data_IF_757908036053
#
_entry.id   IF_757908036053
#
_cell.length_a   1.000
_cell.length_b   1.000
_cell.length_c   1.000
_cell.angle_alpha   90.00
_cell.angle_beta   90.00
_cell.angle_gamma   90.00
#
_symmetry.space_group_name_H-M   'P 1'
#
loop_
_entity.id
_entity.type
_entity.pdbx_description
1 polymer ?
#
# COMPACT_ATOMS: atom_id res chain seq x y z
N UNK A 1 25.39 -8.08 -7.32
CA UNK A 1 25.42 -7.00 -5.77
C UNK A 1 24.51 -6.18 -5.63
N UNK A 2 24.83 -4.69 -5.95
CA UNK A 2 24.26 -3.93 -4.50
C UNK A 2 22.98 -4.12 -5.47
N UNK A 3 22.58 -4.21 -7.00
CA UNK A 3 20.91 -4.24 -7.00
C UNK A 3 20.38 -5.52 -6.33
N UNK A 4 20.62 -6.44 -6.09
CA UNK A 4 20.40 -7.60 -5.36
C UNK A 4 19.78 -7.14 -3.65
N UNK A 5 21.14 -6.68 -3.05
CA UNK A 5 20.85 -5.63 -1.77
C UNK A 5 19.40 -4.73 -1.71
N UNK A 6 19.35 -4.09 -3.02
CA UNK A 6 18.21 -3.17 -2.84
C UNK A 6 16.82 -4.04 -3.19
N UNK A 7 16.43 -5.00 -3.79
CA UNK A 7 15.57 -5.51 -4.10
C UNK A 7 15.19 -6.48 -2.59
N UNK A 8 15.61 -7.05 -2.08
CA UNK A 8 15.91 -7.77 -0.19
C UNK A 8 15.27 -6.50 0.19
N UNK A 9 15.91 -5.75 0.88
CA UNK A 9 15.77 -4.46 1.91
C UNK A 9 14.46 -3.63 1.53
N UNK A 10 14.02 -3.50 -0.28
CA UNK A 10 12.97 -2.75 -0.47
C UNK A 10 11.60 -2.90 0.27
N UNK A 11 11.29 -4.45 0.62
CA UNK A 11 9.97 -4.86 1.46
C UNK A 11 10.22 -4.38 2.69
N UNK A 12 11.16 -4.14 3.49
CA UNK A 12 11.18 -4.16 4.72
C UNK A 12 11.01 -2.40 5.32
N UNK A 13 11.71 -1.71 3.92
CA UNK A 13 11.56 -0.21 4.20
C UNK A 13 10.03 0.06 3.93
N UNK A 14 9.63 -0.25 2.66
CA UNK A 14 9.05 0.18 2.00
C UNK A 14 7.02 -0.19 2.84
N UNK A 15 7.25 -1.54 3.61
CA UNK A 15 6.59 -1.86 4.44
C UNK A 15 6.09 -0.99 5.59
N UNK A 16 7.00 -0.40 6.36
CA UNK A 16 7.64 0.42 7.44
C UNK A 16 6.90 1.79 7.00
N UNK A 17 7.42 2.42 6.14
CA UNK A 17 7.46 4.31 5.42
C UNK A 17 5.93 4.11 4.70
N UNK A 18 5.55 3.03 4.04
CA UNK A 18 4.02 3.05 2.70
C UNK A 18 4.67 4.30 1.34
N UNK A 19 5.95 4.23 0.91
CA UNK A 19 6.50 5.35 0.27
C UNK A 19 7.51 4.56 -0.47
N UNK A 20 7.73 4.43 -1.92
CA UNK A 20 8.56 3.75 -2.51
C UNK A 20 9.44 4.55 -2.99
N UNK A 21 9.27 6.10 -2.94
CA UNK A 21 10.72 6.66 -2.86
C UNK A 21 11.03 7.00 -1.47
N UNK A 22 10.50 7.04 -0.45
CA UNK A 22 10.93 6.86 0.43
C UNK A 22 11.86 5.88 0.85
N UNK A 23 11.61 4.53 0.40
CA UNK A 23 12.24 2.91 0.90
C UNK A 23 13.96 3.34 -0.05
N UNK A 24 13.47 3.67 -1.06
CA UNK A 24 14.49 4.06 -1.89
C UNK A 24 15.97 4.73 -1.65
N UNK A 25 15.04 6.05 -0.89
CA UNK A 25 16.03 6.72 -0.30
C UNK A 25 16.90 5.62 0.83
N UNK A 26 16.20 5.55 1.51
CA UNK A 26 16.40 4.65 3.03
C UNK A 26 17.20 3.80 2.48
N UNK A 27 16.99 2.92 1.65
CA UNK A 27 17.95 2.19 1.49
C UNK A 27 19.40 2.46 0.69
N UNK A 28 18.94 3.18 0.19
CA UNK A 28 20.62 3.81 -0.70
C UNK A 28 21.31 4.87 0.42
N UNK A 29 20.64 5.42 1.79
CA UNK A 29 21.64 5.83 2.33
C UNK A 29 22.28 5.07 2.98
N UNK A 30 21.64 4.09 3.64
CA UNK A 30 22.02 2.30 4.23
C UNK A 30 23.42 2.34 3.74
N UNK A 31 23.22 1.88 1.96
CA UNK A 31 24.31 0.84 1.61
C UNK A 31 25.33 1.94 1.43
N UNK A 32 25.10 3.46 0.65
CA UNK A 32 26.18 4.33 0.83
C UNK A 32 26.75 3.95 1.86
N UNK A 33 26.14 4.69 3.59
CA UNK A 33 26.91 4.40 4.51
C UNK A 33 28.25 3.42 4.60
N UNK A 34 27.24 1.85 4.08
CA UNK A 34 28.13 0.83 4.54
C UNK A 34 29.12 0.26 3.57
N UNK A 35 29.34 0.95 2.22
CA UNK A 35 30.33 0.74 1.98
C UNK A 35 31.02 1.71 1.86
N UNK A 36 30.98 3.01 2.36
CA UNK A 36 32.16 4.22 2.39
C UNK A 36 33.28 3.68 3.61
N UNK A 37 32.72 3.32 4.22
CA UNK A 37 33.76 2.57 5.82
C UNK A 37 33.68 1.57 5.66
N UNK A 38 35.04 0.60 5.59
CA UNK A 38 35.49 -0.75 5.94
C UNK A 38 34.83 -1.09 7.37
N UNK A 39 34.06 -2.35 7.13
CA UNK A 39 33.94 -2.70 8.71
C UNK A 39 34.27 -3.94 8.53
N UNK A 40 34.98 -4.64 9.44
CA UNK A 40 35.97 -6.04 9.61
C UNK A 40 35.35 -6.27 10.33
N UNK A 41 33.87 -5.78 11.50
CA UNK A 41 33.60 -6.58 12.44
C UNK A 41 32.31 -7.19 12.07
N UNK A 42 31.78 -7.04 11.06
CA UNK A 42 30.42 -7.50 10.47
C UNK A 42 30.07 -8.98 10.02
N UNK A 43 29.62 -9.96 10.92
CA UNK A 43 29.63 -11.40 10.67
C UNK A 43 28.87 -11.54 10.13
N UNK A 44 27.87 -11.06 9.46
CA UNK A 44 26.12 -11.30 8.59
C UNK A 44 26.07 -9.61 7.95
N UNK A 45 26.48 -9.38 7.03
CA UNK A 45 26.26 -8.57 6.35
C UNK A 45 25.07 -7.84 5.66
N UNK A 46 23.88 -9.19 5.60
CA UNK A 46 22.52 -8.82 5.40
C UNK A 46 22.26 -8.56 6.50
N UNK A 47 22.20 -9.56 7.69
CA UNK A 47 21.17 -9.06 9.18
C UNK A 47 21.44 -7.81 9.39
N UNK A 48 22.72 -7.20 9.12
CA UNK A 48 23.16 -5.65 9.74
C UNK A 48 22.49 -4.86 8.83
N UNK A 49 22.33 -4.78 7.19
CA UNK A 49 22.00 -4.12 6.48
C UNK A 49 20.47 -3.80 6.81
N UNK A 50 19.92 -5.27 7.10
CA UNK A 50 18.35 -5.43 7.56
C UNK A 50 17.91 -4.41 8.39
N UNK A 51 18.52 -4.90 9.85
CA UNK A 51 18.64 -3.98 11.05
C UNK A 51 18.59 -2.22 10.59
N UNK A 52 19.70 -1.85 10.04
CA UNK A 52 20.03 -0.57 9.59
C UNK A 52 19.15 0.27 8.65
N UNK A 53 18.17 -0.53 7.60
CA UNK A 53 17.19 0.01 6.98
C UNK A 53 16.00 0.08 7.72
N UNK A 54 15.74 -0.91 8.92
CA UNK A 54 14.68 -1.06 9.55
C UNK A 54 14.49 0.12 10.72
N UNK A 55 15.67 0.49 11.45
CA UNK A 55 15.78 1.48 12.05
C UNK A 55 15.68 3.08 11.14
N UNK A 56 16.54 2.67 10.02
CA UNK A 56 16.29 4.38 9.89
C UNK A 56 15.04 4.66 9.20
N UNK A 57 14.40 3.51 8.90
CA UNK A 57 12.89 3.93 7.78
C UNK A 57 11.82 4.43 9.55
N UNK A 58 12.38 3.48 10.47
CA UNK A 58 11.45 3.99 11.90
C UNK A 58 11.44 5.13 12.23
N UNK A 59 12.94 6.14 12.18
CA UNK A 59 13.46 7.06 12.11
C UNK A 59 12.88 8.59 11.09
N UNK A 60 12.30 7.95 9.96
CA UNK A 60 12.37 8.81 8.96
C UNK A 60 10.72 8.44 9.37
N UNK A 61 9.57 7.87 9.43
CA UNK A 61 8.40 7.57 9.76
C UNK A 61 7.90 8.84 10.88
N UNK A 62 8.88 8.36 11.66
CA UNK A 62 8.64 9.51 13.08
C UNK A 62 8.57 10.68 13.02
N UNK A 63 9.97 11.25 12.39
CA UNK A 63 9.84 12.41 11.55
C UNK A 63 8.40 13.23 10.64
N UNK A 64 8.49 12.01 9.92
CA UNK A 64 6.94 12.49 8.85
C UNK A 64 5.50 12.69 9.60
N UNK A 65 5.06 12.35 10.31
CA UNK A 65 4.06 12.40 11.72
C UNK A 65 4.11 13.98 12.16
N UNK A 66 5.37 14.32 12.28
CA UNK A 66 5.55 15.91 12.94
C UNK A 66 5.24 16.28 11.59
N UNK A 67 5.27 16.75 10.68
CA UNK A 67 4.84 17.52 9.71
C UNK A 67 3.63 17.18 9.76
N UNK A 68 2.33 18.61 9.38
CA UNK A 68 1.33 18.34 9.15
C UNK A 68 1.19 17.60 7.75
N UNK A 69 -0.17 16.03 7.54
CA UNK A 69 -0.38 15.66 6.70
C UNK A 69 -1.55 16.01 5.93
N UNK A 70 -1.83 15.62 4.95
CA UNK A 70 -3.53 16.09 4.15
C UNK A 70 -4.52 14.68 5.10
N UNK A 71 -5.48 15.41 5.08
CA UNK A 71 -6.17 14.55 5.89
C UNK A 71 -6.61 13.62 5.97
N UNK A 72 -6.45 12.87 4.22
CA UNK A 72 -6.45 10.99 4.24
C UNK A 72 -5.20 11.51 3.34
N UNK A 73 -3.92 10.76 4.14
CA UNK A 73 -2.23 9.86 3.25
C UNK A 73 -2.94 8.62 3.06
N UNK A 74 -2.77 7.79 1.72
CA UNK A 74 -2.77 6.85 1.03
C UNK A 74 -1.17 6.37 0.95
N UNK A 75 -1.05 5.24 1.20
CA UNK A 75 0.62 4.90 0.64
C UNK A 75 0.44 4.74 -1.09
N UNK A 76 2.08 4.91 -1.06
CA UNK A 76 2.22 4.81 -2.29
C UNK A 76 2.28 3.76 -3.15
N UNK A 77 1.44 3.81 -4.61
CA UNK A 77 0.67 1.98 -4.79
C UNK A 77 2.58 1.47 -5.64
N UNK A 78 2.60 0.44 -5.47
CA UNK A 78 3.66 -0.96 -5.84
C UNK A 78 3.13 -1.28 -7.06
N UNK A 79 3.24 -1.35 -8.50
CA UNK A 79 2.75 -2.42 -9.29
C UNK A 79 3.49 -3.95 -8.94
N UNK A 80 2.13 -4.85 -8.67
CA UNK A 80 3.11 -6.98 -8.00
C UNK A 80 2.49 -7.40 -9.30
N UNK A 81 1.58 -7.05 -10.22
CA UNK A 81 1.47 -7.83 -11.38
C UNK A 81 2.43 -9.00 -11.66
N UNK A 82 3.93 -8.78 -11.87
CA UNK A 82 5.16 -9.31 -12.12
C UNK A 82 5.80 -10.07 -10.88
N UNK A 83 5.05 -9.96 -10.00
CA UNK A 83 5.67 -10.47 -8.49
C UNK A 83 6.54 -12.27 -8.43
N UNK A 84 5.64 -12.72 -9.43
CA UNK A 84 6.48 -13.77 -10.09
C UNK A 84 7.34 -14.19 -10.54
N UNK A 85 8.39 -12.80 -11.12
CA UNK A 85 9.21 -12.47 -12.16
C UNK A 85 10.35 -12.25 -10.82
N UNK A 86 9.59 -11.22 -9.80
CA UNK A 86 10.46 -10.21 -8.57
C UNK A 86 9.84 -11.44 -7.12
N UNK A 87 11.09 -12.27 -6.85
CA UNK A 87 10.52 -12.82 -5.81
C UNK A 87 10.40 -11.32 -4.27
N UNK A 88 11.09 -10.74 -4.28
CA UNK A 88 11.02 -10.01 -3.11
C UNK A 88 9.88 -8.99 -3.33
N UNK A 89 8.94 -8.92 -4.66
CA UNK A 89 7.46 -8.15 -4.61
C UNK A 89 6.63 -9.21 -3.47
N UNK A 90 6.54 -9.95 -3.55
CA UNK A 90 5.88 -11.35 -2.69
C UNK A 90 5.41 -10.71 -1.27
N UNK A 91 6.77 -10.62 -0.91
CA UNK A 91 7.16 -9.21 0.98
C UNK A 91 6.52 -8.18 0.99
N UNK A 92 5.82 -7.41 -0.20
CA UNK A 92 5.22 -6.51 0.26
C UNK A 92 3.88 -7.20 0.73
N UNK A 93 3.87 -6.31 1.91
CA UNK A 93 2.10 -6.24 2.12
C UNK A 93 0.78 -5.58 0.96
N UNK A 94 -0.28 -6.13 1.17
CA UNK A 94 -1.51 -6.01 0.52
C UNK A 94 -1.88 -4.14 0.70
N UNK A 95 -2.15 -3.57 -0.34
CA UNK A 95 -2.71 -2.43 -0.15
C UNK A 95 -3.63 -1.55 1.09
N UNK A 96 -4.77 -2.51 1.40
CA UNK A 96 -5.62 -2.51 2.59
C UNK A 96 -4.74 -2.10 3.59
N UNK A 97 -3.77 -3.86 4.25
CA UNK A 97 -3.32 -3.69 5.15
C UNK A 97 -2.04 -2.52 5.52
N UNK A 98 -1.56 -1.62 4.48
CA UNK A 98 -0.65 -0.66 4.47
C UNK A 98 -1.49 0.42 4.86
N UNK A 99 -2.92 0.75 4.62
CA UNK A 99 -3.71 1.63 4.47
C UNK A 99 -4.15 1.43 6.29
N UNK A 100 -4.19 0.44 6.76
CA UNK A 100 -4.33 0.42 8.26
C UNK A 100 -3.55 0.14 8.60
N UNK A 101 -2.24 0.07 8.44
CA UNK A 101 -1.09 0.33 9.17
C UNK A 101 -0.85 1.53 9.55
N UNK A 102 -1.27 2.68 8.90
CA UNK A 102 -0.91 4.34 8.93
C UNK A 102 -1.49 4.36 10.55
N UNK A 103 -3.15 3.85 10.65
CA UNK A 103 -3.21 3.86 12.17
C UNK A 103 -2.06 4.13 13.35
N UNK A 104 -0.88 3.09 13.03
CA UNK A 104 -0.20 2.53 13.95
C UNK A 104 1.15 3.61 14.54
N UNK A 105 1.48 3.59 15.47
CA UNK A 105 3.10 4.68 15.75
C UNK A 105 4.03 3.60 14.30
N UNK A 106 5.39 4.57 14.20
CA UNK A 106 6.16 3.69 13.92
C UNK A 106 6.90 2.36 14.10
N UNK A 107 7.21 2.29 15.48
CA UNK A 107 7.70 1.21 16.08
C UNK A 107 6.09 -0.06 16.80
N UNK A 108 4.90 0.66 16.97
CA UNK A 108 3.81 -0.76 16.83
C UNK A 108 4.23 -1.34 15.00
N UNK A 109 4.36 -0.46 14.28
CA UNK A 109 4.34 -0.75 13.01
C UNK A 109 5.29 -1.57 12.29
N UNK A 110 6.61 -1.26 13.05
CA UNK A 110 7.64 -2.40 12.90
C UNK A 110 7.62 -3.00 13.07
N UNK A 111 7.27 -3.78 14.96
CA UNK A 111 7.09 -4.69 15.31
C UNK A 111 5.74 -5.73 14.91
N UNK A 112 4.94 -5.00 14.11
CA UNK A 112 3.57 -5.87 13.41
C UNK A 112 4.33 -6.23 12.38
N UNK A 113 4.95 -5.40 11.18
CA UNK A 113 5.55 -6.19 10.17
C UNK A 113 6.23 -7.28 10.22
N UNK A 114 7.41 -6.85 11.21
CA UNK A 114 8.32 -8.04 11.44
C UNK A 114 8.06 -9.44 12.08
N UNK A 115 6.84 -9.90 12.80
CA UNK A 115 6.58 -10.68 13.23
C UNK A 115 5.75 -11.56 12.64
N UNK A 116 4.18 -10.68 11.97
CA UNK A 116 3.14 -11.17 10.98
C UNK A 116 3.75 -10.97 9.71
N UNK A 117 4.47 -10.67 9.03
CA UNK A 117 5.13 -10.38 7.52
C UNK A 117 6.06 -11.60 7.32
N UNK A 118 7.61 -10.88 8.25
CA UNK A 118 9.15 -11.74 8.01
C UNK A 118 8.50 -12.68 9.13
N UNK A 119 8.09 -13.21 10.08
CA UNK A 119 8.13 -14.32 11.14
C UNK A 119 9.13 -14.75 11.84
N UNK A 120 10.05 -12.96 11.96
CA UNK A 120 10.91 -12.81 13.12
C UNK A 120 10.22 -13.23 14.48
N UNK A 121 10.85 -13.65 15.62
CA UNK A 121 10.31 -14.02 16.99
C UNK A 121 10.52 -12.89 17.53
N UNK A 122 10.16 -12.60 19.30
CA UNK A 122 10.17 -11.32 19.93
C UNK A 122 11.78 -11.05 19.97
N UNK A 123 12.56 -12.32 20.11
CA UNK A 123 13.88 -11.63 20.69
C UNK A 123 14.90 -11.05 19.28
N UNK A 124 14.69 -11.56 17.95
CA UNK A 124 15.33 -11.42 16.94
C UNK A 124 14.67 -9.51 16.83
N UNK A 125 13.55 -9.54 17.17
CA UNK A 125 12.88 -8.09 17.23
C UNK A 125 13.34 -6.93 18.24
N UNK A 126 13.47 -7.91 19.30
CA UNK A 126 13.85 -6.78 20.07
C UNK A 126 15.64 -6.93 20.38
N UNK A 127 16.38 -7.30 19.47
CA UNK A 127 17.35 -7.04 19.31
C UNK A 127 17.48 -6.01 18.00
N UNK A 128 16.88 -6.26 16.83
CA UNK A 128 16.51 -5.67 15.83
C UNK A 128 16.39 -3.65 16.40
N UNK A 129 15.19 -3.82 16.81
CA UNK A 129 14.67 -2.24 17.52
C UNK A 129 15.32 -1.88 19.17
N UNK A 130 16.63 -2.78 19.36
CA UNK A 130 17.41 -2.31 20.87
C UNK A 130 16.04 -1.92 21.56
N UNK A 131 15.14 -2.66 21.92
CA UNK A 131 14.41 -2.89 22.76
C UNK A 131 14.27 -3.89 23.74
N UNK A 132 13.54 -4.16 24.83
CA UNK A 132 13.07 -5.57 25.56
C UNK A 132 12.04 -6.28 24.69
N UNK A 133 12.01 -8.10 24.80
CA UNK A 133 11.42 -8.59 24.40
C UNK A 133 10.38 -8.41 25.15
N UNK A 134 9.48 -7.96 26.19
CA UNK A 134 8.63 -7.69 26.71
C UNK A 134 8.01 -6.83 26.09
N UNK A 135 8.77 -5.63 25.98
CA UNK A 135 8.42 -4.53 25.15
C UNK A 135 7.90 -4.69 23.75
N UNK A 136 8.72 -5.86 23.02
CA UNK A 136 8.66 -5.96 21.74
C UNK A 136 6.90 -6.61 22.06
N UNK A 137 6.57 -7.73 22.79
CA UNK A 137 5.34 -8.23 22.73
C UNK A 137 4.31 -6.95 23.31
N UNK A 138 4.73 -6.22 24.43
CA UNK A 138 3.37 -4.85 24.61
C UNK A 138 3.35 -4.20 22.91
N UNK A 139 4.60 -3.99 22.47
CA UNK A 139 3.66 -3.25 21.24
C UNK A 139 2.91 -3.82 20.15
N UNK A 140 3.14 -5.54 19.93
CA UNK A 140 2.64 -6.48 19.27
C UNK A 140 1.02 -6.21 19.46
N UNK A 141 0.80 -6.60 20.81
CA UNK A 141 -0.41 -6.31 21.33
C UNK A 141 -1.06 -5.08 21.38
N UNK A 142 -0.81 -4.20 21.38
CA UNK A 142 -0.72 -2.99 21.03
C UNK A 142 -1.43 -2.55 19.61
N UNK A 143 -0.11 -2.69 18.97
CA UNK A 143 -0.71 -2.65 16.96
C UNK A 143 -2.14 -3.60 17.00
N UNK A 144 -2.30 -5.31 16.81
CA UNK A 144 -3.14 -5.91 16.76
C UNK A 144 -4.51 -5.28 17.62
N UNK A 145 -4.83 -4.51 18.85
CA UNK A 145 -5.84 -3.67 19.37
C UNK A 145 -6.24 -3.05 18.50
N UNK A 146 -5.48 -2.14 18.13
CA UNK A 146 -5.49 -0.91 17.17
C UNK A 146 -6.35 -1.25 15.43
N UNK A 147 -5.57 -2.60 14.62
CA UNK A 147 -5.49 -3.10 13.71
C UNK A 147 -7.05 -3.59 13.54
N UNK A 148 -7.42 -4.82 14.76
CA UNK A 148 -8.17 -5.64 14.67
C UNK A 148 -9.37 -5.41 15.36
N UNK A 149 -10.89 -4.92 14.81
CA UNK A 149 -11.82 -5.59 15.44
C UNK A 149 -12.27 -6.83 15.54
N UNK A 150 -12.38 -7.24 16.51
CA UNK A 150 -13.17 -8.69 16.92
C UNK A 150 -13.80 -9.15 14.84
N UNK A 151 -13.67 -9.93 14.33
CA UNK A 151 -14.23 -10.54 12.77
C UNK A 151 -13.92 -9.57 11.93
N UNK A 152 -12.43 -8.74 12.07
CA UNK A 152 -12.09 -8.35 10.23
C UNK A 152 -10.90 -9.21 9.82
N UNK A 153 -11.05 -10.01 8.92
CA UNK A 153 -9.63 -10.22 7.73
C UNK A 153 -9.58 -9.86 7.02
N UNK A 154 -8.39 -9.26 6.30
CA UNK A 154 -8.29 -8.92 5.47
C UNK A 154 -8.00 -9.87 4.20
N UNK A 155 -8.82 -10.29 3.26
CA UNK A 155 -9.01 -10.82 2.21
C UNK A 155 -7.97 -10.46 1.25
N UNK A 156 -6.84 -11.44 0.36
CA UNK A 156 -6.39 -11.68 -0.95
C UNK A 156 -6.96 -12.43 -2.02
N UNK A 157 -7.56 -11.07 -2.86
CA UNK A 157 -8.37 -11.75 -3.79
C UNK A 157 -7.31 -11.37 -5.30
N UNK A 158 -6.82 -12.53 -5.69
CA UNK A 158 -6.24 -12.19 -7.06
C UNK A 158 -6.33 -11.56 -8.34
N UNK A 159 -5.61 -10.98 -8.91
CA UNK A 159 -6.75 -10.15 -10.27
C UNK A 159 -7.24 -10.93 -10.88
N UNK A 160 -5.98 -11.97 -11.29
CA UNK A 160 -6.04 -13.13 -12.23
C UNK A 160 -7.25 -14.11 -11.85
N UNK A 161 -8.21 -13.96 -10.64
CA UNK A 161 -9.15 -14.68 -10.84
C UNK A 161 -9.88 -14.06 -11.47
N UNK A 162 -11.23 -15.01 -12.41
CA UNK A 162 -11.89 -14.87 -13.32
C UNK A 162 -13.05 -14.12 -12.69
N UNK A 163 -13.47 -14.43 -11.71
CA UNK A 163 -14.46 -13.75 -11.19
C UNK A 163 -14.03 -12.29 -10.83
N UNK A 164 -13.04 -11.86 -10.01
CA UNK A 164 -12.48 -10.48 -9.77
C UNK A 164 -12.82 -10.08 -11.28
N UNK A 165 -11.72 -10.13 -12.22
CA UNK A 165 -11.83 -9.26 -13.28
C UNK A 165 -13.43 -9.46 -14.18
N UNK A 166 -14.43 -10.13 -13.84
CA UNK A 166 -15.91 -9.91 -14.01
C UNK A 166 -16.25 -8.89 -13.45
N UNK A 167 -16.08 -8.62 -11.70
CA UNK A 167 -16.56 -7.95 -11.17
C UNK A 167 -16.02 -6.34 -11.40
N UNK A 168 -14.85 -6.62 -11.68
CA UNK A 168 -14.08 -5.01 -12.15
C UNK A 168 -14.56 -4.26 -13.45
N UNK A 169 -14.65 -5.12 -14.49
CA UNK A 169 -15.55 -5.02 -15.45
C UNK A 169 -17.07 -4.29 -15.70
N UNK A 170 -18.10 -5.00 -14.43
CA UNK A 170 -19.03 -5.02 -14.36
C UNK A 170 -19.19 -3.35 -13.62
N UNK A 171 -18.06 -3.18 -13.31
CA UNK A 171 -17.89 -1.80 -12.56
C UNK A 171 -17.64 -0.82 -13.48
N UNK A 172 -16.86 -0.81 -14.19
CA UNK A 172 -16.83 -0.17 -14.98
C UNK A 172 -17.55 0.32 -15.98
N UNK A 173 -18.17 -0.84 -16.59
CA UNK A 173 -19.38 -0.37 -17.46
C UNK A 173 -20.53 0.04 -16.76
N UNK A 174 -21.01 -0.29 -15.47
CA UNK A 174 -22.24 0.57 -14.70
C UNK A 174 -21.88 1.68 -14.62
N UNK A 175 -20.30 2.22 -14.32
CA UNK A 175 -20.43 3.39 -14.68
C UNK A 175 -19.88 4.09 -15.65
N UNK A 176 -19.85 3.79 -16.70
CA UNK A 176 -20.04 4.61 -18.15
C UNK A 176 -21.20 4.17 -18.87
N UNK A 177 -22.14 3.57 -17.93
CA UNK A 177 -23.62 3.64 -18.62
C UNK A 177 -24.54 4.37 -17.72
N UNK A 178 -23.79 5.27 -16.44
CA UNK A 178 -24.44 5.83 -15.50
C UNK A 178 -25.85 4.59 -15.06
N UNK A 179 -25.38 3.51 -14.91
CA UNK A 179 -26.15 2.55 -14.17
C UNK A 179 -26.24 2.59 -12.96
N UNK A 180 -26.78 3.84 -12.16
CA UNK A 180 -26.61 3.20 -10.60
C UNK A 180 -26.97 2.08 -9.81
N UNK A 181 -28.03 1.58 -10.30
CA UNK A 181 -28.63 0.39 -9.30
C UNK A 181 -27.36 -0.67 -9.90
N UNK A 182 -27.00 -0.98 -11.22
CA UNK A 182 -26.25 -1.75 -11.36
C UNK A 182 -24.78 -1.57 -10.78
N UNK A 183 -24.73 -0.61 -10.80
CA UNK A 183 -23.42 -0.33 -9.57
C UNK A 183 -23.50 -0.42 -8.13
N UNK A 184 -24.48 0.21 -7.49
CA UNK A 184 -24.85 -0.04 -5.92
C UNK A 184 -24.61 -1.60 -6.08
N UNK A 185 -25.36 -2.39 -6.78
CA UNK A 185 -25.09 -3.77 -6.20
C UNK A 185 -24.07 -4.55 -6.41
N UNK A 186 -22.97 -3.98 -6.94
CA UNK A 186 -21.86 -4.40 -6.62
C UNK A 186 -20.61 -4.27 -5.19
N UNK A 187 -21.34 -3.18 -4.38
CA UNK A 187 -21.20 -2.49 -3.37
C UNK A 187 -21.27 -3.23 -2.08
N UNK A 188 -20.44 -3.26 -1.39
CA UNK A 188 -20.71 -3.29 0.03
C UNK A 188 -21.70 -2.84 0.58
N UNK A 189 -22.54 -2.86 1.63
CA UNK A 189 -23.67 -2.51 2.54
C UNK A 189 -22.30 -0.86 3.43
N UNK A 190 -21.62 -0.98 3.77
CA UNK A 190 -20.12 -0.24 4.53
C UNK A 190 -18.90 0.12 3.54
N UNK A 191 -19.25 0.10 2.45
CA UNK A 191 -18.57 0.91 1.41
C UNK A 191 -18.01 1.83 1.50
N UNK A 192 -16.77 2.10 1.72
CA UNK A 192 -15.90 3.68 2.18
C UNK A 192 -14.75 3.87 0.70
N UNK A 193 -15.16 5.25 0.37
CA UNK A 193 -14.22 5.77 -1.05
C UNK A 193 -12.82 7.04 -0.15
N UNK A 194 -11.71 6.37 -0.58
CA UNK A 194 -10.87 7.51 -0.01
C UNK A 194 -10.13 7.69 -0.83
N UNK A 195 -9.38 9.14 -0.91
CA UNK A 195 -8.84 9.64 -1.91
C UNK A 195 -7.75 10.61 -0.99
N UNK A 196 -7.00 10.32 -2.27
CA UNK A 196 -5.38 11.17 -1.45
C UNK A 196 -4.79 12.18 -2.91
N UNK A 197 -4.60 13.43 -2.69
CA UNK A 197 -4.74 14.21 -4.22
C UNK A 197 -2.82 14.75 -3.18
N UNK A 198 -2.43 14.30 -2.50
CA UNK A 198 -0.81 14.96 -2.12
C UNK A 198 -0.95 16.35 -1.91
N UNK A 199 -2.06 17.13 -1.48
CA UNK A 199 -2.31 18.35 -1.13
C UNK A 199 -1.86 19.17 -2.77
N UNK A 200 -2.20 18.40 -3.54
CA UNK A 200 -1.47 19.33 -4.83
C UNK A 200 -2.68 19.44 -6.21
N UNK A 201 -3.89 17.82 -5.86
CA UNK A 201 -4.97 17.88 -6.73
C UNK A 201 -5.73 18.08 -5.40
N UNK A 202 -7.05 18.19 -6.16
CA UNK A 202 -8.38 18.92 -5.44
C UNK A 202 -8.96 17.91 -5.35
N UNK A 203 -9.11 16.67 -3.72
CA UNK A 203 -10.08 15.26 -3.66
C UNK A 203 -10.86 15.99 -2.94
N UNK A 204 -11.94 15.01 -2.95
CA UNK A 204 -12.91 14.47 -1.77
C UNK A 204 -12.30 14.88 -0.60
N UNK A 205 -12.51 16.18 0.37
CA UNK A 205 -11.68 16.12 1.83
C UNK A 205 -11.84 15.17 3.17
N UNK A 206 -12.97 14.30 2.42
CA UNK A 206 -13.76 13.57 3.62
C UNK A 206 -13.72 12.07 3.39
N UNK A 207 -13.73 10.81 3.87
CA UNK A 207 -14.11 9.77 3.73
C UNK A 207 -15.23 9.50 3.10
N UNK A 208 -15.88 9.26 1.82
CA UNK A 208 -17.19 9.26 1.39
C UNK A 208 -17.52 7.51 1.55
N UNK A 209 -18.60 7.59 2.60
CA UNK A 209 -19.37 6.40 2.79
C UNK A 209 -20.86 5.65 2.61
N UNK A 210 -21.10 4.26 2.52
CA UNK A 210 -22.51 4.43 1.78
C UNK A 210 -22.54 4.42 0.31
N UNK A 211 -23.44 3.31 0.38
CA UNK A 211 -23.79 3.11 -1.30
C UNK A 211 -24.34 3.97 -2.19
N UNK A 212 -25.23 4.39 -2.05
CA UNK A 212 -25.31 5.58 -2.94
C UNK A 212 -24.65 6.95 -2.97
N UNK A 213 -24.17 7.08 -1.77
CA UNK A 213 -23.22 8.14 -1.92
C UNK A 213 -21.68 8.02 -3.00
N UNK A 214 -21.15 6.66 -2.37
CA UNK A 214 -20.04 6.45 -3.41
C UNK A 214 -20.35 6.13 -4.87
N UNK A 215 -21.63 5.77 -4.87
CA UNK A 215 -22.15 5.14 -6.23
C UNK A 215 -22.03 6.26 -7.30
N UNK A 216 -22.88 7.71 -6.36
CA UNK A 216 -23.03 8.81 -7.42
C UNK A 216 -21.70 9.32 -7.51
N UNK A 217 -20.62 9.38 -6.50
CA UNK A 217 -19.25 10.11 -6.18
C UNK A 217 -18.11 9.58 -7.18
N UNK A 218 -18.27 8.33 -7.22
CA UNK A 218 -17.32 7.81 -8.33
C UNK A 218 -18.17 7.75 -9.91
N UNK A 219 -19.47 7.59 -10.17
CA UNK A 219 -19.58 8.51 -11.46
C UNK A 219 -19.66 9.59 -11.83
N UNK A 220 -19.72 10.40 -10.94
CA UNK A 220 -19.31 11.55 -11.15
C UNK A 220 -17.91 12.10 -11.18
N UNK A 221 -17.13 11.46 -10.67
CA UNK A 221 -15.72 11.38 -10.90
C UNK A 221 -15.50 10.82 -12.18
N UNK A 222 -15.69 10.13 -12.74
CA UNK A 222 -15.45 9.24 -14.16
C UNK A 222 -16.33 10.42 -14.73
N UNK A 223 -16.85 10.91 -14.87
CA UNK A 223 -17.93 11.49 -16.25
C UNK A 223 -16.95 12.92 -16.15
N UNK A 224 -17.05 13.03 -15.29
CA UNK A 224 -16.44 14.76 -14.74
C UNK A 224 -14.78 14.56 -15.31
N UNK A 225 -13.77 13.88 -14.92
CA UNK A 225 -12.41 14.08 -14.82
C UNK A 225 -11.94 12.42 -15.95
N UNK A 226 -12.35 11.73 -15.93
CA UNK A 226 -12.14 10.29 -16.49
C UNK A 226 -12.43 9.71 -17.89
N UNK A 227 -13.72 10.80 -18.26
CA UNK A 227 -14.24 10.11 -19.44
C UNK A 227 -13.21 9.52 -20.66
N UNK A 228 -12.42 10.70 -20.93
CA UNK A 228 -11.76 10.19 -21.99
C UNK A 228 -10.27 9.74 -21.69
N UNK A 229 -9.95 9.24 -20.32
CA UNK A 229 -9.11 7.91 -20.09
C UNK A 229 -9.25 6.69 -20.55
N UNK A 230 -7.93 6.36 -20.96
CA UNK A 230 -8.18 4.87 -21.08
C UNK A 230 -7.76 4.28 -20.04
N UNK A 231 -8.59 2.68 -19.49
CA UNK A 231 -8.46 1.92 -18.46
C UNK A 231 -7.29 0.64 -18.83
N UNK A 232 -6.50 0.48 -17.62
CA UNK A 232 -6.14 -0.99 -17.81
C UNK A 232 -6.59 -1.39 -16.21
N UNK A 233 -6.92 -2.89 -16.06
CA UNK A 233 -6.71 -3.14 -15.04
C UNK A 233 -5.39 -4.10 -14.58
N UNK A 234 -4.89 -4.04 -13.63
CA UNK A 234 -3.35 -4.33 -12.66
C UNK A 234 -3.96 -4.32 -11.30
N UNK A 235 -2.59 -5.31 -11.07
CA UNK A 235 -2.46 -5.81 -9.53
C UNK A 235 -1.44 -4.56 -8.82
N UNK A 236 -1.92 -4.12 -7.86
CA UNK A 236 -1.00 -2.94 -7.28
C UNK A 236 -1.10 -3.71 -5.45
N UNK A 237 -0.30 -3.81 -4.91
CA UNK A 237 0.42 -4.43 -3.72
C UNK A 237 -0.50 -5.79 -3.46
N UNK A 238 -0.87 -6.33 -4.29
CA UNK A 238 -1.52 -7.82 -4.31
C UNK A 238 -2.84 -7.73 -4.41
N UNK A 239 -3.71 -6.37 -4.51
CA UNK A 239 -4.54 -6.43 -4.66
C UNK A 239 -5.29 -5.74 -6.19
N UNK A 240 -6.43 -5.99 -6.55
CA UNK A 240 -7.31 -5.26 -8.31
C UNK A 240 -7.17 -3.94 -8.05
N UNK A 241 -6.52 -3.30 -9.31
CA UNK A 241 -6.62 -2.04 -9.87
C UNK A 241 -6.76 -1.40 -10.67
N UNK A 242 -7.52 -0.36 -11.17
CA UNK A 242 -7.72 0.34 -12.40
C UNK A 242 -6.68 1.38 -12.28
N UNK A 243 -5.92 1.86 -13.47
CA UNK A 243 -4.91 2.61 -13.72
C UNK A 243 -5.57 3.32 -14.87
N UNK A 244 -5.63 4.70 -14.67
CA UNK A 244 -6.86 5.69 -15.70
C UNK A 244 -5.44 6.63 -16.51
N UNK A 245 -5.08 6.36 -17.64
CA UNK A 245 -4.16 7.15 -18.23
C UNK A 245 -5.37 8.42 -19.21
N UNK A 246 -4.40 9.82 -19.36
CA UNK A 246 -4.79 10.68 -20.21
C UNK A 246 -3.74 10.90 -21.15
N UNK A 247 -3.95 10.53 -22.27
CA UNK A 247 -2.89 10.22 -23.37
C UNK A 247 -1.46 9.34 -22.44
N UNK A 248 -0.33 9.32 -22.23
CA UNK A 248 0.48 8.93 -21.82
C UNK A 248 0.89 9.14 -20.37
N UNK A 249 -0.03 9.80 -19.65
CA UNK A 249 0.15 9.86 -18.60
C UNK A 249 -0.64 9.35 -17.39
N UNK A 250 -0.22 8.64 -16.52
CA UNK A 250 -1.14 7.81 -15.84
C UNK A 250 -2.00 9.17 -14.47
N UNK A 251 -3.25 9.53 -14.36
CA UNK A 251 -3.73 10.60 -13.56
C UNK A 251 -4.67 10.08 -12.49
N UNK A 252 -5.01 8.77 -12.22
CA UNK A 252 -4.69 8.01 -11.19
C UNK A 252 -4.89 6.58 -10.93
N UNK A 253 -4.50 6.03 -9.71
CA UNK A 253 -4.63 4.77 -9.43
C UNK A 253 -5.83 4.28 -8.09
N UNK A 254 -6.69 3.59 -8.82
CA UNK A 254 -7.64 2.87 -7.84
C UNK A 254 -7.60 1.52 -7.69
N UNK A 255 -7.41 1.51 -6.17
CA UNK A 255 -7.73 0.24 -5.30
C UNK A 255 -8.27 -0.52 -5.08
N UNK A 256 -8.83 -1.53 -5.17
CA UNK A 256 -10.20 -1.98 -4.58
C UNK A 256 -9.70 -3.05 -3.71
N UNK A 257 -10.43 -2.85 -2.22
CA UNK A 257 -10.94 -3.85 -1.41
C UNK A 257 -11.85 -4.88 -1.52
N UNK A 258 -12.05 -6.26 -1.75
CA UNK A 258 -13.40 -7.33 -1.69
C UNK A 258 -13.24 -7.62 -0.87
N UNK A 259 -15.01 -7.66 -0.35
CA UNK A 259 -14.99 -8.38 0.72
C UNK A 259 -15.20 -9.61 0.60
N UNK A 260 -14.04 -11.06 0.78
CA UNK A 260 -14.09 -12.39 0.88
C UNK A 260 -15.58 -13.18 0.92
N UNK A 261 -16.51 -12.44 1.94
CA UNK A 261 -17.97 -13.54 1.70
C UNK A 261 -18.81 -12.98 0.76
N UNK A 262 -18.97 -11.56 0.58
CA UNK A 262 -20.19 -11.05 -0.50
C UNK A 262 -18.92 -10.86 -1.63
N UNK A 263 -18.11 -11.18 -2.18
CA UNK A 263 -17.61 -10.69 -3.46
C UNK A 263 -17.63 -8.88 -3.89
N UNK A 264 -18.39 -8.33 -2.99
CA UNK A 264 -18.71 -7.04 -2.66
C UNK A 264 -17.21 -6.18 -2.56
N UNK A 265 -16.97 -4.90 -3.46
CA UNK A 265 -15.86 -4.07 -3.40
C UNK A 265 -16.29 -3.44 -1.83
N UNK A 266 -15.59 -3.64 -0.85
CA UNK A 266 -15.35 -3.24 0.64
C UNK A 266 -14.97 -2.04 0.79
N UNK A 267 -13.96 -1.32 -0.35
CA UNK A 267 -13.08 -0.39 -0.42
C UNK A 267 -12.86 0.22 -1.42
N UNK A 268 -12.58 1.35 -1.66
CA UNK A 268 -12.07 1.96 -3.13
C UNK A 268 -10.69 2.99 -2.33
N UNK A 269 -9.56 2.72 -2.64
CA UNK A 269 -8.55 3.80 -2.16
C UNK A 269 -8.09 4.37 -3.92
N UNK A 270 -8.19 5.60 -4.16
CA UNK A 270 -7.68 6.22 -5.10
C UNK A 270 -6.42 7.45 -4.91
N UNK A 271 -5.41 6.99 -5.56
CA UNK A 271 -4.46 7.95 -5.39
C UNK A 271 -4.55 9.08 -6.99
N UNK A 272 -4.27 10.23 -6.45
CA UNK A 272 -4.55 10.85 -7.80
C UNK A 272 -3.25 11.57 -7.41
N UNK A 273 -2.17 11.59 -6.19
CA UNK A 273 -0.94 12.53 -6.08
C UNK A 273 -0.06 12.39 -7.75
N UNK A 274 0.17 13.11 -7.95
CA UNK A 274 1.28 12.94 -8.90
C UNK A 274 2.49 12.71 -8.97
N UNK A 275 3.08 12.81 -7.79
CA UNK A 275 4.56 12.07 -7.23
C UNK A 275 4.11 10.80 -6.39
N UNK A 276 3.41 9.95 -6.07
CA UNK A 276 2.79 8.68 -5.49
C UNK A 276 3.06 7.95 -7.24
N UNK A 277 2.16 8.52 -8.25
CA UNK A 277 1.86 7.68 -9.37
C UNK A 277 3.25 8.07 -10.23
N UNK A 278 3.95 8.75 -10.26
CA UNK A 278 5.21 8.79 -11.08
C UNK A 278 6.01 7.61 -11.09
N UNK A 279 6.27 6.44 -9.90
CA UNK A 279 7.10 5.42 -9.79
C UNK A 279 5.96 3.84 -9.94
N UNK A 280 4.88 4.51 -10.54
CA UNK A 280 4.37 2.58 -11.32
C UNK A 280 5.02 2.66 -12.26
N UNK A 281 5.93 1.54 -11.92
CA UNK A 281 6.68 1.45 -13.75
C UNK A 281 5.62 -0.21 -13.49
N UNK A 282 5.09 0.28 -15.22
CA UNK A 282 4.42 -0.89 -16.15
C UNK A 282 4.90 -1.75 -16.77
N UNK A 283 5.38 -2.72 -16.41
CA UNK A 283 6.16 -3.39 -17.79
C UNK A 283 5.82 -2.99 -19.09
N UNK A 284 6.52 -2.81 -19.67
CA UNK A 284 6.06 -1.60 -21.43
C UNK A 284 4.52 -2.64 -22.13
N UNK A 285 4.41 -1.20 -22.27
CA UNK A 285 2.30 -1.78 -22.57
C UNK A 285 3.29 -2.21 -24.42
N UNK A 286 2.35 -3.49 -25.15
CA UNK A 286 2.59 -4.03 -25.76
C UNK A 286 2.55 -3.22 -27.43
#
# INVERSE_FOLDING_TARGET
>A
MLKDYQDILFPYAYNILGSAEDARDVIQDVLTNYYSQPREDVDNEKAYLVKSVINRAINKKQRRKLVPQPEEWLPEPVATESADANIYLKDILSYSLLVLLEKLNAKERAVFILKESFDYDHHEIADILAITEENARKLLSRAKTKLFKPGGETAHNPVHDPHTQTLLQNYIDAIRDRNIPRLEALLAEDIAFFADGGGKVKVVRKTCTGVADVAELVTYVYHTYLRKSTVQITEINHQPAFLFFVGNRLATCMVFDLDPVTDRILRINNVVDPEKLKNITLDAMP
#
